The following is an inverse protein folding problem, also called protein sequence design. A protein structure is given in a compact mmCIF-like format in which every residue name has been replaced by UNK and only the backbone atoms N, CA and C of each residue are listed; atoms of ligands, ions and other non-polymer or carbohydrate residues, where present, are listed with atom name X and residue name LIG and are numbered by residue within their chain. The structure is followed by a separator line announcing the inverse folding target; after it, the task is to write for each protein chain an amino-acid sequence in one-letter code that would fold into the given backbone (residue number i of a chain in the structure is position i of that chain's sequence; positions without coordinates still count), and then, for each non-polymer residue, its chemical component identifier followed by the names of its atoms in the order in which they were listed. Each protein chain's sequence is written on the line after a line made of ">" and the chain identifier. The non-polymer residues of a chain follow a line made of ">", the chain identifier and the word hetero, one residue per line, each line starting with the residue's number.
data_IF_575321040865
#
_entry.id   IF_575321040865
#
_cell.length_a   1.000
_cell.length_b   1.000
_cell.length_c   1.000
_cell.angle_alpha   90.00
_cell.angle_beta   90.00
_cell.angle_gamma   90.00
#
_symmetry.space_group_name_H-M   'P 1'
#
loop_
_entity.id
_entity.type
_entity.pdbx_description
1 polymer ?
#
# COMPACT_ATOMS: atom_id res chain seq x y z
N UNK A 1 22.03 -17.22 16.29
CA UNK A 1 21.71 -16.00 16.01
C UNK A 1 21.50 -16.12 14.73
N UNK A 2 20.22 -16.84 13.52
CA UNK A 2 19.53 -16.77 12.81
C UNK A 2 19.42 -15.45 12.28
N UNK A 3 20.30 -15.10 10.96
CA UNK A 3 20.14 -13.58 10.34
C UNK A 3 19.01 -14.27 9.14
N UNK A 4 18.03 -13.62 9.98
CA UNK A 4 17.11 -13.61 9.47
C UNK A 4 16.92 -12.16 8.43
N UNK A 5 16.17 -12.28 6.98
CA UNK A 5 16.62 -11.50 6.21
C UNK A 5 16.22 -9.88 6.13
N UNK A 6 16.93 -8.83 6.22
CA UNK A 6 16.21 -7.98 6.54
C UNK A 6 15.15 -7.30 5.79
N UNK A 7 14.25 -6.70 6.11
CA UNK A 7 12.59 -6.08 5.09
C UNK A 7 13.16 -5.56 4.14
N UNK A 8 14.56 -4.61 4.54
CA UNK A 8 14.38 -3.38 3.60
C UNK A 8 15.46 -3.84 1.98
N UNK A 9 16.48 -4.87 2.46
CA UNK A 9 17.20 -5.85 1.60
C UNK A 9 16.36 -6.67 1.26
N UNK A 10 15.07 -7.08 1.51
CA UNK A 10 14.35 -7.46 0.47
C UNK A 10 13.25 -7.08 -0.57
N UNK A 11 12.74 -5.76 0.36
CA UNK A 11 11.99 -4.83 -0.63
C UNK A 11 13.10 -4.33 -1.80
N UNK A 12 14.01 -4.44 -1.81
CA UNK A 12 14.98 -3.94 -2.96
C UNK A 12 15.29 -5.06 -3.59
N UNK A 13 15.37 -6.10 -3.38
CA UNK A 13 15.44 -7.47 -4.17
C UNK A 13 14.50 -7.74 -4.61
N UNK A 14 13.14 -7.76 -4.24
CA UNK A 14 11.95 -7.97 -5.21
C UNK A 14 11.53 -6.72 -5.95
N UNK A 15 11.97 -5.53 -5.50
CA UNK A 15 11.67 -4.91 -6.97
C UNK A 15 12.53 -4.69 -8.22
N UNK A 16 14.00 -4.60 -7.64
CA UNK A 16 15.21 -4.66 -8.85
C UNK A 16 14.45 -6.28 -9.57
N UNK A 17 14.24 -7.44 -9.32
CA UNK A 17 13.88 -8.83 -9.75
C UNK A 17 13.03 -8.48 -10.75
N UNK A 18 11.78 -8.19 -9.88
CA UNK A 18 10.62 -7.63 -10.92
C UNK A 18 10.81 -6.40 -12.03
N UNK A 19 11.26 -5.66 -11.62
CA UNK A 19 11.71 -4.66 -12.74
C UNK A 19 12.36 -4.98 -14.06
N UNK A 20 13.49 -6.30 -13.48
CA UNK A 20 14.63 -6.60 -14.39
C UNK A 20 13.60 -7.52 -15.12
N UNK A 21 12.79 -8.58 -14.92
CA UNK A 21 11.80 -9.68 -15.15
C UNK A 21 10.77 -8.76 -16.48
N UNK A 22 10.41 -7.66 -15.59
CA UNK A 22 9.43 -6.86 -16.50
C UNK A 22 10.24 -6.53 -17.97
N UNK A 23 11.40 -5.52 -17.36
CA UNK A 23 12.56 -5.44 -18.59
C UNK A 23 12.46 -6.53 -19.68
N UNK A 24 13.05 -7.76 -18.86
CA UNK A 24 13.08 -9.07 -20.18
C UNK A 24 11.72 -9.15 -20.88
N UNK A 25 10.87 -9.47 -20.31
CA UNK A 25 9.29 -9.54 -21.03
C UNK A 25 9.37 -8.46 -22.14
N UNK A 26 9.53 -7.30 -21.23
CA UNK A 26 9.15 -6.12 -23.05
C UNK A 26 9.99 -6.58 -24.33
N UNK A 27 11.38 -7.22 -24.14
CA UNK A 27 11.71 -7.68 -25.33
C UNK A 27 11.69 -8.72 -25.81
N UNK A 28 11.56 -9.57 -25.15
CA UNK A 28 10.86 -11.08 -25.73
C UNK A 28 9.83 -11.17 -25.72
N UNK A 29 8.56 -10.03 -25.52
CA UNK A 29 7.32 -10.47 -26.04
C UNK A 29 6.54 -11.72 -25.25
N UNK A 30 7.11 -12.32 -24.71
CA UNK A 30 6.89 -13.99 -23.65
C UNK A 30 6.61 -13.16 -22.71
N UNK A 31 5.21 -14.10 -21.73
CA UNK A 31 5.24 -13.88 -20.32
C UNK A 31 5.68 -15.21 -19.55
N UNK A 32 6.94 -15.23 -19.19
CA UNK A 32 7.26 -16.05 -18.28
C UNK A 32 7.00 -16.11 -16.88
N UNK A 33 7.30 -17.60 -16.77
CA UNK A 33 6.65 -18.38 -15.30
C UNK A 33 7.40 -18.53 -14.16
N UNK A 34 8.65 -19.18 -15.24
CA UNK A 34 9.70 -19.33 -13.92
C UNK A 34 10.00 -18.67 -12.90
N UNK A 35 10.34 -17.63 -13.36
CA UNK A 35 10.38 -16.29 -11.96
C UNK A 35 10.06 -15.76 -11.12
N UNK A 36 8.51 -16.02 -11.12
CA UNK A 36 7.24 -15.93 -10.46
C UNK A 36 7.28 -16.64 -9.19
N UNK A 37 8.07 -18.36 -9.28
CA UNK A 37 8.13 -19.48 -8.58
C UNK A 37 9.15 -19.11 -7.13
N UNK A 38 10.43 -18.67 -7.77
CA UNK A 38 11.61 -18.38 -7.06
C UNK A 38 11.26 -17.21 -6.20
N UNK A 39 10.32 -16.28 -6.73
CA UNK A 39 10.15 -14.92 -6.12
C UNK A 39 8.72 -15.69 -4.59
N UNK A 40 8.27 -16.36 -4.89
CA UNK A 40 7.18 -16.64 -4.21
C UNK A 40 7.82 -17.32 -3.22
N UNK A 41 8.73 -18.28 -3.17
CA UNK A 41 9.68 -19.25 -2.79
C UNK A 41 10.26 -17.84 -1.67
N UNK A 42 11.33 -17.46 -2.23
CA UNK A 42 12.14 -16.19 -1.38
C UNK A 42 11.29 -15.53 -0.42
N UNK A 43 10.03 -15.17 -0.56
CA UNK A 43 9.48 -14.25 -0.08
C UNK A 43 8.64 -14.96 0.82
N UNK A 44 8.39 -16.69 0.93
CA UNK A 44 7.66 -17.20 1.85
C UNK A 44 8.58 -17.97 2.83
N UNK A 45 10.22 -18.03 2.39
CA UNK A 45 11.09 -18.64 3.76
C UNK A 45 11.84 -17.55 5.04
N UNK A 46 11.32 -15.95 4.08
CA UNK A 46 11.73 -15.04 4.76
C UNK A 46 10.78 -14.43 5.82
N UNK A 47 9.34 -14.78 5.41
CA UNK A 47 8.22 -14.27 6.12
C UNK A 47 8.08 -15.71 7.08
N UNK A 48 8.42 -16.62 6.90
CA UNK A 48 8.72 -18.16 8.06
C UNK A 48 9.58 -18.00 8.91
N UNK A 49 11.25 -17.27 8.16
CA UNK A 49 11.89 -16.77 9.77
C UNK A 49 12.05 -15.51 10.24
N UNK A 50 11.09 -14.68 9.77
CA UNK A 50 10.44 -13.36 11.07
C UNK A 50 9.08 -14.25 11.70
N UNK A 51 8.47 -14.92 11.54
CA UNK A 51 7.22 -15.94 12.15
C UNK A 51 8.09 -16.60 13.23
N UNK A 52 9.53 -17.23 12.77
CA UNK A 52 9.80 -18.14 13.94
C UNK A 52 10.78 -17.58 14.90
N UNK A 53 11.33 -16.00 14.33
CA UNK A 53 12.11 -15.23 15.31
C UNK A 53 10.80 -14.22 15.79
N UNK A 54 9.43 -14.83 15.79
CA UNK A 54 8.17 -13.75 16.15
C UNK A 54 7.91 -12.13 16.32
N UNK A 55 8.73 -11.76 14.75
CA UNK A 55 8.69 -10.32 14.08
C UNK A 55 8.36 -9.90 12.79
N UNK A 56 7.16 -11.41 12.23
CA UNK A 56 6.63 -11.27 11.06
C UNK A 56 5.38 -9.97 10.80
N UNK A 57 4.85 -9.44 12.40
CA UNK A 57 3.67 -8.34 11.93
C UNK A 57 5.17 -6.99 11.71
N UNK A 58 5.77 -7.03 12.75
CA UNK A 58 6.44 -5.66 12.40
C UNK A 58 7.23 -5.49 10.36
N UNK A 59 7.85 -6.67 10.83
CA UNK A 59 9.06 -7.03 9.60
C UNK A 59 7.74 -6.71 8.32
N UNK A 60 7.09 -7.38 8.56
CA UNK A 60 5.67 -7.44 7.15
C UNK A 60 5.45 -5.80 7.12
N UNK A 61 4.92 -4.88 8.60
CA UNK A 61 4.65 -3.88 7.70
C UNK A 61 5.70 -2.68 7.24
N UNK A 62 7.12 -3.01 7.79
CA UNK A 62 7.99 -2.58 7.23
C UNK A 62 8.21 -2.88 5.54
N UNK A 63 8.20 -4.25 5.37
CA UNK A 63 7.99 -4.63 3.73
C UNK A 63 7.26 -3.81 3.06
N UNK A 64 5.67 -3.98 3.59
CA UNK A 64 4.74 -3.52 2.78
C UNK A 64 4.73 -1.89 2.46
N UNK A 65 5.14 -1.33 3.72
CA UNK A 65 5.91 0.02 3.68
C UNK A 65 6.64 0.53 2.73
N UNK A 66 7.99 -0.04 2.29
CA UNK A 66 8.85 0.50 1.57
C UNK A 66 8.37 0.27 -0.16
N UNK A 67 7.52 -1.13 -0.54
CA UNK A 67 6.94 -1.59 -1.36
C UNK A 67 6.31 -0.38 -1.80
N UNK A 68 5.44 -0.17 -1.46
CA UNK A 68 4.62 0.70 -1.12
C UNK A 68 5.00 2.18 -1.80
N UNK A 69 5.43 2.91 -0.98
CA UNK A 69 6.91 4.00 -1.10
C UNK A 69 7.04 3.93 -2.45
N UNK A 70 7.91 2.53 -3.10
CA UNK A 70 8.60 2.53 -3.69
C UNK A 70 7.98 2.57 -4.96
N UNK A 71 6.36 1.76 -5.18
CA UNK A 71 5.69 1.63 -6.18
C UNK A 71 4.92 3.83 -6.44
N UNK A 72 4.58 4.41 -5.54
CA UNK A 72 4.07 5.82 -5.34
C UNK A 72 5.38 6.90 -5.91
N UNK A 73 6.31 6.66 -5.28
CA UNK A 73 7.51 7.14 -5.86
C UNK A 73 7.82 7.01 -7.43
N UNK A 74 7.77 6.40 -8.06
CA UNK A 74 8.03 5.44 -9.35
C UNK A 74 6.80 6.29 -10.11
N UNK A 75 6.00 5.96 -9.89
CA UNK A 75 4.38 6.18 -10.17
C UNK A 75 4.60 7.77 -10.31
N UNK A 76 4.51 8.38 -9.57
CA UNK A 76 4.91 10.25 -9.09
C UNK A 76 5.26 10.51 -10.24
N UNK A 77 6.81 10.09 -10.53
CA UNK A 77 8.09 10.62 -11.07
C UNK A 77 7.35 10.46 -12.67
N UNK A 78 6.59 9.25 -13.26
CA UNK A 78 6.10 8.70 -14.33
C UNK A 78 5.45 10.29 -14.50
N UNK A 79 4.59 10.68 -13.71
CA UNK A 79 3.57 11.66 -14.01
C UNK A 79 4.61 13.14 -13.92
N UNK A 80 5.78 13.32 -14.10
CA UNK A 80 6.65 14.81 -13.85
C UNK A 80 6.47 15.32 -12.33
N UNK A 81 5.72 14.52 -11.70
CA UNK A 81 5.93 15.04 -10.31
C UNK A 81 4.09 16.21 -10.51
N UNK A 82 3.74 15.65 -11.35
CA UNK A 82 2.03 16.68 -11.19
C UNK A 82 1.01 15.75 -10.26
N UNK A 83 0.59 16.44 -8.94
CA UNK A 83 -0.11 15.54 -8.07
C UNK A 83 -1.12 15.58 -8.50
N UNK A 84 -2.07 16.26 -9.37
CA UNK A 84 -3.67 16.37 -9.97
C UNK A 84 -3.43 14.76 -10.64
N UNK A 85 -2.57 14.61 -11.49
CA UNK A 85 -1.64 13.61 -12.42
C UNK A 85 -1.87 12.07 -11.72
N UNK A 86 -1.12 12.34 -10.53
CA UNK A 86 -1.00 11.32 -9.81
C UNK A 86 -2.30 11.24 -9.16
N UNK A 87 -2.76 11.32 -8.43
CA UNK A 87 -4.20 11.64 -7.42
C UNK A 87 -5.05 10.87 -8.73
N UNK A 88 -5.53 11.32 -9.74
CA UNK A 88 -6.04 10.67 -10.83
C UNK A 88 -5.45 9.01 -11.32
N UNK A 89 -4.20 9.06 -11.20
CA UNK A 89 -3.74 8.37 -11.64
C UNK A 89 -4.39 6.90 -10.46
N UNK A 90 -4.07 7.10 -9.25
CA UNK A 90 -4.49 6.18 -7.94
C UNK A 90 -6.31 6.00 -8.06
N UNK A 91 -7.08 6.58 -8.52
CA UNK A 91 -8.55 6.49 -8.24
C UNK A 91 -8.49 5.50 -9.55
N UNK A 92 -8.04 5.79 -10.57
CA UNK A 92 -8.10 4.50 -11.99
C UNK A 92 -7.74 3.63 -11.70
N UNK A 93 -6.52 3.38 -11.15
CA UNK A 93 -5.33 2.34 -10.89
C UNK A 93 -6.29 1.95 -9.88
N UNK A 94 -7.12 2.19 -8.50
CA UNK A 94 -7.50 1.59 -7.80
C UNK A 94 -9.15 0.82 -8.10
N UNK A 95 -9.94 1.46 -9.05
CA UNK A 95 -11.00 1.32 -9.78
C UNK A 95 -10.64 0.11 -10.63
N UNK A 96 -9.59 -0.31 -11.41
CA UNK A 96 -9.23 -1.46 -12.04
C UNK A 96 -8.83 -2.49 -11.10
N UNK A 97 -8.11 -1.92 -10.06
CA UNK A 97 -7.75 -3.20 -9.21
C UNK A 97 -8.79 -3.81 -8.32
N UNK A 98 -10.30 -2.99 -8.08
CA UNK A 98 -11.58 -3.81 -7.55
C UNK A 98 -11.64 -4.08 -8.52
N UNK A 99 -11.76 -3.54 -9.75
CA UNK A 99 -13.00 -4.42 -10.77
C UNK A 99 -12.40 -6.15 -11.47
N UNK A 100 -10.92 -6.09 -11.24
CA UNK A 100 -10.39 -7.07 -11.36
C UNK A 100 -10.48 -8.11 -10.34
N UNK A 101 -10.65 -7.55 -9.22
CA UNK A 101 -10.42 -8.59 -7.84
C UNK A 101 -12.02 -9.31 -7.62
N UNK A 102 -11.42 -10.83 -8.10
CA UNK A 102 -12.31 -11.50 -8.08
C UNK A 102 -12.67 -12.78 -6.74
N UNK A 103 -11.60 -12.63 -6.04
CA UNK A 103 -11.59 -13.21 -4.88
C UNK A 103 -12.17 -12.95 -3.64
N UNK A 104 -12.50 -13.59 -2.74
CA UNK A 104 -13.08 -13.17 -1.26
C UNK A 104 -11.62 -12.56 -0.01
N UNK A 105 -10.65 -12.81 -0.80
CA UNK A 105 -9.62 -12.35 0.28
C UNK A 105 -8.87 -11.00 -0.86
N UNK A 106 -9.18 -9.88 -0.29
CA UNK A 106 -9.27 -8.49 -1.30
C UNK A 106 -7.39 -8.38 -1.51
N UNK A 107 -6.48 -8.87 -1.70
CA UNK A 107 -5.04 -8.43 -1.91
C UNK A 107 -4.83 -7.39 -2.32
N UNK A 108 -5.37 -6.99 -3.52
CA UNK A 108 -5.14 -5.51 -4.27
C UNK A 108 -6.18 -5.00 -3.71
N UNK A 109 -7.51 -5.02 -3.33
CA UNK A 109 -8.35 -3.60 -2.42
C UNK A 109 -7.33 -3.39 -1.41
N UNK A 110 -6.90 -4.51 -0.76
CA UNK A 110 -5.77 -3.85 1.03
C UNK A 110 -4.80 -3.10 0.36
N UNK A 111 -3.85 -3.37 -0.91
CA UNK A 111 -2.38 -3.46 -0.97
C UNK A 111 -2.86 -1.34 -1.58
N UNK A 112 -4.26 -1.02 -2.30
CA UNK A 112 -4.57 0.15 -2.94
C UNK A 112 -5.02 0.83 -1.54
N UNK A 113 -5.48 0.69 -0.62
CA UNK A 113 -6.09 1.29 0.91
C UNK A 113 -4.32 1.64 1.41
N UNK A 114 -3.26 0.65 1.92
CA UNK A 114 -1.65 1.11 1.80
C UNK A 114 -0.93 2.04 0.62
N UNK A 115 -1.30 2.12 -0.44
CA UNK A 115 -0.78 3.04 -1.20
C UNK A 115 -1.17 4.36 -1.11
N UNK A 116 -2.85 4.30 -0.97
CA UNK A 116 -3.70 5.59 -0.85
C UNK A 116 -2.96 6.43 0.38
N UNK A 117 -2.70 5.39 1.63
CA UNK A 117 -2.48 6.22 2.20
C UNK A 117 -1.10 6.85 2.56
N UNK A 118 -0.37 6.09 1.85
CA UNK A 118 1.48 6.89 1.44
C UNK A 118 1.51 7.74 0.56
N UNK A 119 0.42 7.71 -0.50
CA UNK A 119 0.69 8.61 -1.15
C UNK A 119 0.92 10.06 -0.88
N UNK A 120 0.09 10.26 -0.14
CA UNK A 120 -0.12 11.89 0.50
C UNK A 120 1.10 12.43 0.75
N UNK A 121 1.94 11.87 1.76
CA UNK A 121 3.03 11.86 2.26
C UNK A 121 4.02 12.43 0.96
N UNK A 122 3.96 11.64 0.29
CA UNK A 122 4.59 11.65 -1.27
C UNK A 122 4.16 13.13 -2.16
N UNK A 123 3.07 13.06 -2.64
CA UNK A 123 2.57 13.97 -3.00
C UNK A 123 2.78 15.89 -1.93
N UNK A 124 2.40 15.90 -0.89
CA UNK A 124 2.58 16.61 0.05
C UNK A 124 3.89 17.14 0.26
N UNK A 125 5.27 16.46 0.06
CA UNK A 125 6.65 16.61 0.30
C UNK A 125 6.51 16.74 1.85
N UNK A 126 6.14 16.06 2.82
CA UNK A 126 5.73 16.15 4.31
C UNK A 126 6.57 14.89 4.79
N UNK A 127 7.82 14.67 4.67
CA UNK A 127 8.71 13.51 5.24
C UNK A 127 7.97 13.41 6.76
N UNK A 128 6.96 12.64 6.57
CA UNK A 128 6.59 12.01 7.81
C UNK A 128 7.82 10.53 8.59
N UNK A 129 8.12 10.70 9.86
CA UNK A 129 8.98 9.37 10.19
C UNK A 129 8.51 7.80 9.91
N UNK A 130 9.15 7.06 9.94
CA UNK A 130 8.77 5.70 9.11
C UNK A 130 8.03 5.05 10.53
N UNK A 131 7.94 5.82 11.34
CA UNK A 131 6.91 5.11 12.70
C UNK A 131 5.50 5.88 12.27
N UNK A 132 5.31 7.05 11.67
CA UNK A 132 4.24 7.65 11.66
C UNK A 132 4.20 7.27 10.16
N UNK A 133 4.33 6.43 9.26
CA UNK A 133 4.06 5.71 8.30
C UNK A 133 3.69 4.35 8.37
N UNK A 134 4.34 3.77 9.18
CA UNK A 134 3.84 2.19 9.79
C UNK A 134 2.42 2.47 10.47
N UNK A 135 2.22 3.51 11.36
CA UNK A 135 1.13 4.05 12.09
C UNK A 135 0.03 3.82 11.06
N UNK A 136 0.45 4.29 10.08
CA UNK A 136 -0.93 4.84 8.78
C UNK A 136 -1.39 3.31 7.99
N UNK A 137 -0.43 2.51 8.26
CA UNK A 137 -0.94 1.45 7.15
C UNK A 137 -0.70 0.21 8.36
N UNK A 138 -0.97 0.17 9.74
CA UNK A 138 -0.86 -1.06 10.64
C UNK A 138 -2.34 -1.32 10.58
N UNK A 139 -3.52 -0.20 10.67
CA UNK A 139 -4.82 -0.94 10.33
C UNK A 139 -5.22 -1.92 9.27
N UNK A 140 -5.05 -1.21 7.97
CA UNK A 140 -5.50 -2.18 6.76
C UNK A 140 -4.47 -3.48 6.43
N UNK A 141 -3.44 -3.65 6.91
CA UNK A 141 -2.40 -4.94 7.02
C UNK A 141 -2.85 -5.82 8.35
N UNK A 142 -2.79 -5.13 9.35
CA UNK A 142 -3.68 -5.74 10.19
C UNK A 142 -4.78 -6.45 10.36
N UNK A 143 -5.99 -5.83 9.61
CA UNK A 143 -7.54 -6.21 9.56
C UNK A 143 -7.31 -7.47 8.36
N UNK A 144 -6.53 -7.70 7.22
CA UNK A 144 -6.02 -8.23 6.22
C UNK A 144 -5.13 -9.80 6.75
N UNK A 145 -3.92 -9.70 7.20
CA UNK A 145 -3.71 -11.21 8.13
C UNK A 145 -4.56 -11.71 9.19
N UNK A 146 -4.86 -12.80 8.54
CA UNK A 146 -5.77 -13.56 9.14
C UNK A 146 -4.97 -14.78 10.77
N UNK A 147 -5.76 -14.64 11.43
CA UNK A 147 -4.68 -15.54 12.56
C UNK A 147 -4.43 -16.86 12.23
N UNK A 148 -3.04 -17.54 12.22
CA UNK A 148 -3.19 -18.70 11.89
C UNK A 148 -2.20 -18.80 10.16
N UNK A 149 -2.91 -17.43 9.80
CA UNK A 149 -2.51 -17.91 8.19
C UNK A 149 -1.50 -16.31 7.56
N UNK A 150 -0.69 -15.79 8.53
CA UNK A 150 -0.57 -14.36 8.74
C UNK A 150 0.66 -14.38 7.94
N UNK A 151 1.71 -15.69 7.15
CA UNK A 151 2.81 -15.77 6.19
C UNK A 151 2.01 -15.79 4.81
N UNK A 152 1.06 -16.74 4.83
CA UNK A 152 -0.14 -16.68 3.53
C UNK A 152 -0.07 -15.39 2.83
N UNK A 153 -0.98 -14.45 4.71
CA UNK A 153 -1.53 -13.35 3.73
C UNK A 153 -0.41 -12.54 3.72
N UNK A 154 0.53 -12.64 4.14
CA UNK A 154 1.50 -11.39 3.80
C UNK A 154 2.27 -11.61 2.68
N UNK A 155 2.54 -12.79 2.33
CA UNK A 155 3.28 -13.03 1.36
C UNK A 155 2.13 -12.45 -0.22
N UNK A 156 0.66 -12.54 0.10
CA UNK A 156 -0.05 -12.06 -0.82
C UNK A 156 -0.48 -10.42 -0.94
N UNK A 157 -0.29 -9.95 0.20
CA UNK A 157 0.08 -8.44 0.10
C UNK A 157 1.83 -7.44 -0.72
N UNK A 158 2.71 -8.43 -0.32
CA UNK A 158 4.08 -8.67 -1.10
C UNK A 158 4.20 -8.63 -2.53
N UNK A 159 3.37 -10.05 -2.78
CA UNK A 159 3.56 -10.27 -3.86
C UNK A 159 3.11 -9.45 -5.16
N UNK A 160 1.63 -8.75 -4.83
CA UNK A 160 1.12 -7.59 -5.58
C UNK A 160 1.31 -6.49 -5.42
N UNK A 161 2.67 -5.65 -4.30
CA UNK A 161 2.82 -4.87 -4.42
C UNK A 161 4.21 -4.79 -5.28
N UNK A 162 4.94 -5.88 -5.11
CA UNK A 162 6.19 -5.90 -5.66
C UNK A 162 6.16 -6.15 -7.17
N UNK A 163 4.72 -6.83 -7.78
CA UNK A 163 4.21 -7.21 -9.05
C UNK A 163 3.82 -5.95 -9.75
N UNK A 164 3.54 -4.68 -8.46
CA UNK A 164 3.34 -3.40 -9.00
C UNK A 164 4.26 -2.51 -9.17
N UNK A 165 5.24 -2.42 -7.86
CA UNK A 165 6.41 -1.64 -7.79
C UNK A 165 7.42 -1.73 -9.37
N UNK A 166 7.44 -2.91 -9.44
CA UNK A 166 8.59 -3.14 -10.54
C UNK A 166 8.50 -2.62 -11.59
N UNK A 167 7.13 -3.34 -12.57
CA UNK A 167 6.81 -3.00 -14.03
C UNK A 167 6.72 -1.28 -13.89
N UNK A 168 6.41 -1.07 -12.79
CA UNK A 168 6.25 0.65 -13.06
C UNK A 168 7.67 1.39 -12.87
N UNK A 169 8.43 0.82 -11.77
CA UNK A 169 10.46 1.12 -12.57
C UNK A 169 10.37 0.53 -13.45
N UNK A 170 10.85 -0.42 -13.91
CA UNK A 170 11.09 -0.55 -15.60
C UNK A 170 10.47 0.47 -16.47
N UNK A 171 9.07 0.61 -16.62
CA UNK A 171 8.66 1.71 -17.45
C UNK A 171 9.27 2.86 -17.24
N UNK A 172 9.40 3.75 -16.25
CA UNK A 172 10.47 4.72 -15.83
C UNK A 172 11.87 5.10 -16.63
N UNK A 173 12.30 3.92 -16.32
CA UNK A 173 13.53 3.79 -17.05
C UNK A 173 13.60 3.42 -17.91
N UNK A 174 12.55 3.16 -19.16
CA UNK A 174 12.64 2.88 -20.50
C UNK A 174 12.73 1.44 -20.28
N UNK A 175 12.75 0.58 -19.54
CA UNK A 175 13.20 -1.06 -19.64
C UNK A 175 14.43 -0.85 -19.68
N UNK A 176 15.73 -0.40 -19.49
CA UNK A 176 16.88 0.21 -19.57
C UNK A 176 17.23 -0.76 -18.19
N UNK A 177 18.19 -2.05 -18.39
CA UNK A 177 18.65 -3.24 -17.17
C UNK A 177 19.32 -2.69 -16.34
N UNK A 178 20.09 -1.99 -17.20
CA UNK A 178 21.82 -1.11 -16.69
C UNK A 178 21.22 0.54 -15.34
N UNK A 179 20.48 0.50 -16.12
CA UNK A 179 19.57 2.00 -15.07
C UNK A 179 18.79 1.27 -14.20
N UNK A 180 17.86 0.11 -14.00
CA UNK A 180 17.40 -0.81 -12.94
C UNK A 180 18.35 -1.17 -12.11
N UNK A 181 19.63 -1.36 -12.43
CA UNK A 181 20.37 -1.90 -11.21
C UNK A 181 20.96 -1.09 -10.31
N UNK A 182 21.35 0.28 -11.34
CA UNK A 182 21.84 1.28 -10.69
C UNK A 182 21.17 2.33 -9.88
N UNK A 183 19.38 1.86 -10.22
CA UNK A 183 18.47 3.40 -9.82
C UNK A 183 18.76 3.65 -8.31
N UNK A 184 18.51 5.49 -7.97
CA UNK A 184 18.48 5.97 -6.85
C UNK A 184 17.81 5.39 -5.47
N UNK A 185 16.35 4.84 -6.28
CA UNK A 185 15.48 3.55 -4.99
C UNK A 185 16.35 3.05 -4.70
N UNK A 186 16.99 1.99 -5.38
CA UNK A 186 17.14 0.78 -4.86
C UNK A 186 18.30 1.12 -3.92
N UNK A 187 19.03 2.14 -4.59
CA UNK A 187 20.10 2.46 -3.13
C UNK A 187 19.70 3.05 -1.71
N UNK A 188 18.55 3.95 -2.58
CA UNK A 188 17.87 5.00 -1.11
C UNK A 188 17.11 3.62 0.07
N UNK A 189 16.45 2.67 -0.87
CA UNK A 189 16.13 1.51 0.17
C UNK A 189 17.02 0.58 0.64
N UNK A 190 18.51 0.64 -0.01
CA UNK A 190 19.52 -0.28 0.49
C UNK A 190 20.11 -0.03 1.70
N UNK A 191 20.47 1.78 1.63
CA UNK A 191 21.37 2.94 2.49
C UNK A 191 20.50 2.94 3.81
N UNK A 192 19.64 3.18 4.01
CA UNK A 192 18.39 3.71 5.02
C UNK A 192 17.95 2.04 5.40
N UNK A 193 19.08 1.86 6.76
CA UNK A 193 18.88 1.04 7.34
C UNK A 193 18.36 1.65 8.91
N UNK A 194 17.83 1.50 9.85
CA UNK A 194 16.75 2.08 11.09
C UNK A 194 17.14 2.81 11.75
N UNK A 195 18.72 2.89 11.85
CA UNK A 195 19.02 4.63 12.08
C UNK A 195 18.88 6.09 12.29
N UNK A 196 17.61 6.25 11.43
CA UNK A 196 17.03 7.79 10.68
C UNK A 196 15.85 7.97 11.58
N UNK A 197 15.40 6.93 12.02
CA UNK A 197 13.59 7.00 12.99
C UNK A 197 13.77 7.49 14.26
N UNK A 198 14.55 8.40 14.96
CA UNK A 198 14.34 9.27 15.57
C UNK A 198 14.19 10.69 15.84
N UNK A 199 13.46 11.16 14.71
CA UNK A 199 13.43 12.43 14.54
C UNK A 199 12.23 12.93 14.66
N UNK A 200 11.62 13.56 15.89
CA UNK A 200 10.61 13.98 16.33
C UNK A 200 9.59 15.03 15.50
N UNK A 201 8.44 14.50 14.92
CA UNK A 201 7.74 14.75 14.37
C UNK A 201 6.89 16.32 14.67
N UNK A 202 6.87 17.31 13.69
CA UNK A 202 6.20 18.51 14.14
C UNK A 202 4.59 18.11 13.34
N UNK A 203 3.86 18.82 14.41
CA UNK A 203 2.51 18.37 13.77
C UNK A 203 1.92 19.85 13.28
N UNK A 204 1.20 19.42 11.95
CA UNK A 204 -0.56 19.86 11.88
C UNK A 204 -0.68 19.45 10.57
N UNK A 205 -1.93 18.82 10.70
CA UNK A 205 -2.18 18.17 9.42
C UNK A 205 -3.68 18.37 9.51
N UNK A 206 -4.16 18.53 8.44
CA UNK A 206 -5.59 19.05 8.12
C UNK A 206 -6.50 18.22 8.73
N UNK A 207 -7.51 18.59 9.26
CA UNK A 207 -8.83 17.77 9.24
C UNK A 207 -9.69 17.24 7.93
N UNK A 208 -9.79 18.37 7.08
CA UNK A 208 -9.92 18.13 5.74
C UNK A 208 -9.19 16.90 4.85
N UNK A 209 -7.98 16.68 5.37
CA UNK A 209 -7.50 15.83 4.34
C UNK A 209 -7.61 14.55 5.48
N UNK A 210 -8.04 14.33 6.76
CA UNK A 210 -8.28 13.17 7.14
C UNK A 210 -10.17 12.73 6.82
N UNK A 211 -10.84 14.09 6.62
CA UNK A 211 -11.99 13.14 6.18
C UNK A 211 -11.90 12.87 4.45
N UNK A 212 -11.21 13.22 3.74
CA UNK A 212 -11.14 12.71 2.14
C UNK A 212 -10.40 11.39 2.41
N UNK A 213 -9.05 11.35 3.33
CA UNK A 213 -8.96 9.86 3.40
C UNK A 213 -9.55 8.98 3.76
N UNK A 214 -10.54 9.14 4.96
CA UNK A 214 -11.44 8.22 5.22
C UNK A 214 -12.47 8.03 4.44
N UNK A 215 -12.90 8.99 3.39
CA UNK A 215 -13.65 8.99 2.22
C UNK A 215 -13.06 7.69 1.25
N UNK A 216 -12.00 7.88 0.55
CA UNK A 216 -11.01 7.67 -0.42
C UNK A 216 -11.42 5.60 0.06
N UNK A 217 -10.87 5.50 1.21
CA UNK A 217 -10.66 4.41 1.85
C UNK A 217 -11.95 3.47 1.93
N UNK A 218 -12.67 4.48 2.18
CA UNK A 218 -14.70 3.37 2.51
C UNK A 218 -14.74 3.31 0.71
N UNK A 219 -14.45 4.21 -0.05
CA UNK A 219 -15.08 3.68 -1.32
C UNK A 219 -14.53 2.30 -2.18
N UNK A 220 -13.24 1.58 -1.40
CA UNK A 220 -12.53 0.36 -1.85
C UNK A 220 -12.86 -0.69 -0.57
N UNK A 221 -13.48 -0.29 0.24
CA UNK A 221 -13.07 -1.32 1.42
C UNK A 221 -14.64 -1.77 1.44
N UNK A 222 -15.77 -1.10 1.19
CA UNK A 222 -17.02 -1.70 0.54
C UNK A 222 -17.31 -2.44 -0.62
N UNK A 223 -17.63 -3.82 -0.30
CA UNK A 223 -17.80 -5.17 -1.44
C UNK A 223 -19.28 -4.36 -2.89
N UNK A 224 -18.66 -4.43 -4.01
CA UNK A 224 -19.24 -3.99 -4.90
C UNK A 224 -20.67 -4.08 -4.78
N UNK A 225 -21.59 -4.97 -3.65
CA UNK A 225 -22.85 -5.28 -4.06
C UNK A 225 -24.05 -4.64 -3.64
N UNK A 226 -23.98 -3.95 -2.55
CA UNK A 226 -24.83 -3.44 -2.12
C UNK A 226 -24.47 -1.75 -1.36
N UNK A 227 -23.52 -1.93 -0.32
CA UNK A 227 -22.94 -0.17 -0.08
C UNK A 227 -22.67 0.45 -0.58
N UNK A 228 -21.51 0.53 -1.87
CA UNK A 228 -21.24 1.60 -2.64
C UNK A 228 -22.21 2.55 -2.91
N UNK A 229 -23.21 1.66 -3.39
CA UNK A 229 -24.52 2.54 -3.88
C UNK A 229 -25.10 3.84 -2.58
N UNK A 230 -24.81 3.13 -1.34
CA UNK A 230 -25.33 4.23 -0.51
C UNK A 230 -24.33 5.03 -0.29
N UNK A 231 -22.74 4.87 0.23
CA UNK A 231 -21.93 6.07 -0.26
C UNK A 231 -22.14 6.59 -1.09
N UNK A 232 -21.90 6.28 -2.36
CA UNK A 232 -21.96 7.23 -3.79
C UNK A 232 -23.35 7.91 -3.39
N UNK A 233 -24.38 7.57 -2.78
CA UNK A 233 -25.81 7.97 -2.80
C UNK A 233 -25.28 9.48 -1.69
N UNK A 234 -24.94 9.84 -0.91
CA UNK A 234 -24.48 9.86 0.20
C UNK A 234 -23.48 11.33 -0.21
N UNK A 235 -22.28 10.80 -1.21
CA UNK A 235 -21.53 11.92 -1.73
C UNK A 235 -22.39 12.63 -2.82
N UNK A 236 -23.19 12.15 -3.85
CA UNK A 236 -23.49 12.51 -5.04
C UNK A 236 -25.13 13.13 -4.67
N UNK A 237 -25.65 13.14 -4.00
CA UNK A 237 -26.97 14.06 -3.35
C UNK A 237 -26.11 15.26 -2.74
N UNK A 238 -27.40 16.43 -3.75
CA UNK A 238 -27.16 17.92 -2.98
C UNK A 238 -28.12 18.04 -1.77
N UNK A 239 -27.75 16.76 -1.00
CA UNK A 239 -29.16 17.09 0.25
C UNK A 239 -27.78 17.37 1.56
N UNK A 240 -26.66 17.30 1.62
CA UNK A 240 -26.09 17.89 2.03
C UNK A 240 -25.20 19.48 2.01
N UNK A 241 -25.86 20.37 0.65
CA UNK A 241 -25.42 21.36 0.41
C UNK A 241 -26.29 22.29 1.30
N UNK A 242 -27.37 21.81 1.99
CA UNK A 242 -28.38 22.80 2.62
C UNK A 242 -28.25 22.20 4.90
N UNK A 243 -26.99 21.18 5.11
CA UNK A 243 -26.64 20.97 6.62
C UNK A 243 -25.72 22.11 6.76
N UNK A 244 -25.99 22.60 7.77
CA UNK A 244 -24.78 23.24 8.65
C UNK A 244 -23.40 22.41 9.03
N UNK A 245 -22.97 23.06 8.75
CA UNK A 245 -21.12 22.33 9.19
C UNK A 245 -20.99 21.62 10.19
N UNK A 246 -21.16 21.72 11.29
CA UNK A 246 -21.73 21.15 12.63
C UNK A 246 -22.31 19.86 12.19
N UNK A 247 -23.64 19.68 11.54
CA UNK A 247 -24.84 18.50 11.37
C UNK A 247 -24.03 17.54 10.62
N UNK A 248 -23.48 18.01 9.58
CA UNK A 248 -22.51 17.71 8.55
C UNK A 248 -20.98 16.61 9.15
N UNK A 249 -20.33 17.22 10.31
CA UNK A 249 -19.47 16.83 10.75
C UNK A 249 -19.96 15.79 12.13
N UNK A 250 -21.18 16.11 12.71
CA UNK A 250 -21.87 14.89 13.51
C UNK A 250 -22.23 14.28 12.99
N UNK A 251 -22.91 14.06 11.87
CA UNK A 251 -23.50 12.58 11.14
C UNK A 251 -22.23 12.07 10.54
N UNK A 252 -20.87 12.57 10.02
CA UNK A 252 -19.42 11.61 9.80
C UNK A 252 -19.01 11.30 11.15
N UNK A 253 -18.88 12.13 12.35
CA UNK A 253 -18.67 11.36 13.50
C UNK A 253 -19.43 10.18 13.56
N UNK A 254 -20.63 10.13 13.78
CA UNK A 254 -21.68 9.12 14.20
C UNK A 254 -21.12 7.90 13.12
N UNK A 255 -21.40 8.03 12.33
CA UNK A 255 -21.03 7.29 10.87
C UNK A 255 -19.59 6.24 11.41
N UNK A 256 -18.72 6.96 11.84
CA UNK A 256 -17.11 6.71 11.78
C UNK A 256 -17.71 5.95 13.64
N UNK A 257 -17.92 6.70 14.72
CA UNK A 257 -18.52 5.89 16.30
C UNK A 257 -19.01 4.29 15.21
N UNK A 258 -19.83 4.33 14.51
CA UNK A 258 -20.89 3.36 14.31
C UNK A 258 -20.08 2.12 14.00
N UNK A 259 -18.96 2.63 12.88
CA UNK A 259 -18.22 1.60 12.33
C UNK A 259 -17.34 1.11 13.48
N UNK A 260 -16.59 2.09 14.32
CA UNK A 260 -15.82 1.41 15.68
C UNK A 260 -16.59 0.63 16.38
N UNK A 261 -18.36 1.37 16.75
CA UNK A 261 -18.83 0.40 17.98
C UNK A 261 -18.61 -1.17 17.49
N UNK A 262 -19.00 -1.40 15.64
CA UNK A 262 -19.09 -3.16 15.00
C UNK A 262 -17.83 -3.44 15.49
N UNK A 263 -16.90 -2.96 15.24
CA UNK A 263 -15.63 -3.52 15.02
C UNK A 263 -15.16 -3.79 16.48
N UNK A 264 -15.88 -2.49 17.41
CA UNK A 264 -15.34 -3.21 19.12
C UNK A 264 -16.59 -4.07 19.65
N UNK A 265 -17.44 -4.57 19.22
CA UNK A 265 -17.95 -5.62 19.80
C UNK A 265 -17.60 -6.58 18.89
N UNK A 266 -16.75 -6.78 17.71
CA UNK A 266 -16.34 -8.40 17.37
C UNK A 266 -15.16 -8.57 18.85
N UNK A 267 -15.44 -9.42 20.14
CA UNK A 267 -14.88 -10.12 20.44
C UNK A 267 -14.61 -11.66 20.16
N UNK A 268 -13.76 -12.67 20.02
CA UNK A 268 -13.93 -13.71 19.65
C UNK A 268 -13.83 -14.59 20.82
N UNK A 269 -15.03 -16.03 19.98
CA UNK A 269 -15.33 -16.71 21.00
C UNK A 269 -14.70 -18.09 21.00
#
# INVERSE_FOLDING_TARGET
>A
MTDHPAPHALACDLIRTTALDAAARHRSGEADTAELSELRARVTDALEAWQAAGTLQRDVLVLVGRLAIALCSTAFEQYNWDAARFERWLCTFGDLVCADQQHPHPAGPTVMQVVAALAEDITSGTARTAAARRAQIAGPVGAYLRVGHEVEDARELVLVLAQWAGPHLATTLAHDTDLIGSHRLLRDLAGRGDAADEVEPHRSGSFAQLARRTARTLAWTVPCGLAGGLVQALFSSHALAGLGQDLATGLAAALVLSVLVVFARWEPS
#
